data_IF_285372784728
#
_entry.id   IF_285372784728
#
_cell.length_a   1.000
_cell.length_b   1.000
_cell.length_c   1.000
_cell.angle_alpha   90.00
_cell.angle_beta   90.00
_cell.angle_gamma   90.00
#
_symmetry.space_group_name_H-M   'P 1'
#
loop_
_entity.id
_entity.type
_entity.pdbx_description
1 polymer ?
#
# COMPACT_ATOMS: atom_id res chain seq x y z
N UNK A 1 -2.93 15.33 37.03
CA UNK A 1 -3.36 14.10 37.49
C UNK A 1 -4.91 13.61 37.26
N UNK A 2 -5.83 14.37 36.70
CA UNK A 2 -7.50 13.76 36.81
C UNK A 2 -7.28 13.28 34.86
N UNK A 3 -6.03 13.82 34.50
CA UNK A 3 -6.43 13.16 32.98
C UNK A 3 -5.77 11.76 32.73
N UNK A 4 -4.67 11.68 33.60
CA UNK A 4 -4.39 10.39 33.45
C UNK A 4 -5.08 9.37 34.08
N UNK A 5 -5.93 9.20 34.69
CA UNK A 5 -6.58 8.44 35.39
C UNK A 5 -7.38 8.08 34.42
N UNK A 6 -8.63 8.99 33.88
CA UNK A 6 -8.84 9.27 32.76
C UNK A 6 -8.87 7.77 31.80
N UNK A 7 -7.69 8.31 30.93
CA UNK A 7 -7.04 7.47 29.78
C UNK A 7 -6.83 6.07 30.26
N UNK A 8 -6.23 5.80 31.56
CA UNK A 8 -6.19 4.10 31.81
C UNK A 8 -7.42 3.51 32.19
N UNK A 9 -8.64 3.92 32.54
CA UNK A 9 -9.85 3.40 32.65
C UNK A 9 -10.28 3.65 31.31
N UNK A 10 -10.23 4.54 30.41
CA UNK A 10 -10.42 4.44 28.90
C UNK A 10 -9.30 2.98 28.34
N UNK A 11 -8.64 2.41 28.59
CA UNK A 11 -7.67 1.88 27.70
C UNK A 11 -8.22 0.43 28.71
N UNK A 12 -8.64 0.25 30.02
CA UNK A 12 -8.83 -0.86 30.53
C UNK A 12 -10.25 -1.25 30.00
N UNK A 13 -11.01 -0.21 30.11
CA UNK A 13 -12.78 -0.78 29.17
C UNK A 13 -12.54 -1.36 27.93
N UNK A 14 -11.41 -0.95 26.94
CA UNK A 14 -11.22 -1.16 26.19
C UNK A 14 -10.76 -2.25 25.80
N UNK A 15 -9.71 -2.67 26.46
CA UNK A 15 -9.66 -4.28 26.42
C UNK A 15 -10.14 -5.02 26.99
N UNK A 16 -11.35 -4.76 28.34
CA UNK A 16 -12.39 -5.77 28.86
C UNK A 16 -13.07 -6.30 27.59
N UNK A 17 -13.59 -5.46 26.54
CA UNK A 17 -14.44 -5.22 25.85
C UNK A 17 -14.02 -6.09 24.63
N UNK A 18 -12.55 -5.87 24.17
CA UNK A 18 -12.43 -6.56 23.02
C UNK A 18 -12.51 -8.29 23.64
N UNK A 19 -11.64 -8.30 25.10
CA UNK A 19 -11.95 -9.59 25.58
C UNK A 19 -13.22 -10.61 25.97
N UNK A 20 -13.64 -9.86 26.19
CA UNK A 20 -15.28 -10.22 26.49
C UNK A 20 -15.87 -10.55 24.58
N UNK A 21 -15.91 -9.83 23.49
CA UNK A 21 -16.55 -10.22 22.94
C UNK A 21 -15.53 -11.48 21.89
N UNK A 22 -14.32 -11.62 22.32
CA UNK A 22 -13.79 -12.84 21.54
C UNK A 22 -14.16 -14.15 22.31
N UNK A 23 -14.39 -14.42 23.78
CA UNK A 23 -14.48 -15.40 24.39
C UNK A 23 -15.84 -15.81 24.09
N UNK A 24 -17.03 -14.77 23.81
CA UNK A 24 -18.13 -14.78 23.44
C UNK A 24 -19.02 -15.83 21.46
N UNK A 25 -17.92 -14.81 20.99
CA UNK A 25 -17.58 -15.31 19.98
C UNK A 25 -17.38 -16.71 19.35
N UNK A 26 -16.61 -17.39 19.99
CA UNK A 26 -16.18 -18.83 19.94
C UNK A 26 -17.20 -19.57 20.76
N UNK A 27 -18.17 -19.45 20.88
CA UNK A 27 -18.90 -20.26 22.05
C UNK A 27 -19.98 -20.16 21.43
N UNK A 28 -20.69 -20.14 20.09
CA UNK A 28 -22.04 -19.36 19.46
C UNK A 28 -22.27 -19.15 18.22
N UNK A 29 -22.02 -19.83 17.14
CA UNK A 29 -22.37 -19.70 15.81
C UNK A 29 -23.22 -20.69 15.47
N UNK A 30 -25.05 -21.39 15.59
CA UNK A 30 -25.09 -22.28 15.01
C UNK A 30 -25.81 -22.30 13.45
N UNK A 31 -25.63 -23.23 12.86
CA UNK A 31 -25.90 -23.03 11.27
C UNK A 31 -27.08 -24.24 11.08
N UNK A 32 -28.05 -23.93 10.86
CA UNK A 32 -29.29 -25.10 10.94
C UNK A 32 -29.45 -24.41 9.16
N UNK A 33 -28.97 -25.62 8.54
CA UNK A 33 -29.23 -26.05 7.23
C UNK A 33 -29.44 -27.56 6.74
N UNK A 34 -30.53 -28.38 7.50
CA UNK A 34 -31.19 -29.23 6.33
C UNK A 34 -32.53 -29.33 5.78
N UNK A 35 -32.81 -28.29 5.16
CA UNK A 35 -34.00 -28.17 4.37
C UNK A 35 -34.30 -29.31 3.25
N UNK A 36 -35.55 -30.20 3.95
CA UNK A 36 -36.66 -30.88 2.85
C UNK A 36 -35.83 -32.56 2.25
N UNK A 37 -36.49 -33.18 2.79
CA UNK A 37 -37.03 -34.37 2.49
C UNK A 37 -37.95 -33.79 1.37
N UNK A 38 -38.20 -34.34 0.51
CA UNK A 38 -39.13 -35.21 0.05
C UNK A 38 -39.53 -36.52 -0.68
N UNK A 39 -40.00 -36.94 -0.08
CA UNK A 39 -40.57 -38.52 -0.39
C UNK A 39 -40.74 -38.46 -2.34
N UNK A 40 -40.92 -39.53 -2.77
CA UNK A 40 -41.00 -39.51 -3.96
C UNK A 40 -40.59 -40.67 -4.67
N UNK A 41 -40.88 -41.86 -4.55
CA UNK A 41 -40.47 -42.89 -5.07
C UNK A 41 -42.23 -44.29 -5.10
N UNK A 42 -43.39 -44.19 -5.45
CA UNK A 42 -44.06 -44.82 -5.93
C UNK A 42 -45.03 -44.23 -7.05
N UNK A 43 -45.40 -44.75 -7.99
CA UNK A 43 -46.05 -45.26 -9.20
C UNK A 43 -47.24 -44.88 -9.09
N UNK A 44 -47.57 -43.94 -10.12
CA UNK A 44 -48.73 -44.68 -11.52
C UNK A 44 -48.66 -44.16 -12.60
N UNK A 45 -48.79 -45.32 -13.64
CA UNK A 45 -49.30 -45.60 -14.90
C UNK A 45 -49.33 -44.31 -15.88
N UNK A 46 -49.28 -44.77 -16.87
CA UNK A 46 -49.62 -43.69 -18.71
C UNK A 46 -49.14 -44.38 -19.47
N UNK A 47 -50.09 -45.34 -20.23
CA UNK A 47 -49.69 -46.13 -21.35
C UNK A 47 -50.12 -44.93 -22.45
N UNK A 48 -49.14 -45.00 -23.54
CA UNK A 48 -49.97 -43.83 -25.35
C UNK A 48 -49.02 -44.69 -25.98
N UNK A 49 -49.49 -44.59 -27.16
CA UNK A 49 -48.74 -45.16 -28.02
C UNK A 49 -48.23 -44.02 -29.19
N UNK A 50 -46.71 -44.56 -29.86
CA UNK A 50 -45.97 -43.96 -30.95
C UNK A 50 -45.42 -42.84 -30.43
N UNK A 51 -43.56 -43.05 -30.66
CA UNK A 51 -43.46 -41.98 -31.00
C UNK A 51 -41.92 -42.21 -31.09
N UNK A 52 -41.28 -41.83 -32.15
CA UNK A 52 -39.93 -41.94 -32.73
C UNK A 52 -38.50 -41.66 -31.54
N UNK A 53 -38.19 -42.51 -30.87
CA UNK A 53 -37.67 -42.09 -29.46
C UNK A 53 -36.04 -41.23 -30.28
N UNK A 54 -36.03 -39.95 -29.64
CA UNK A 54 -35.27 -38.66 -29.97
C UNK A 54 -34.14 -39.28 -29.15
N UNK A 55 -33.20 -39.57 -29.80
CA UNK A 55 -31.65 -39.91 -29.51
C UNK A 55 -31.29 -38.64 -28.26
N UNK A 56 -30.75 -39.39 -26.81
CA UNK A 56 -30.65 -38.58 -25.83
C UNK A 56 -29.80 -37.26 -26.07
N UNK A 57 -29.85 -36.59 -25.92
CA UNK A 57 -28.31 -35.20 -26.37
C UNK A 57 -28.51 -34.64 -24.63
N UNK A 58 -26.93 -34.22 -24.20
CA UNK A 58 -26.61 -33.46 -22.92
C UNK A 58 -26.88 -32.19 -23.03
N UNK A 59 -28.02 -31.62 -22.37
CA UNK A 59 -27.34 -29.91 -22.90
C UNK A 59 -27.54 -29.34 -21.41
N UNK A 60 -26.63 -28.23 -21.33
CA UNK A 60 -26.67 -27.44 -20.04
C UNK A 60 -27.02 -25.72 -20.62
N UNK A 61 -27.13 -24.63 -19.54
CA UNK A 61 -27.72 -23.86 -19.68
C UNK A 61 -26.69 -22.66 -19.25
N UNK A 62 -26.51 -21.74 -21.31
CA UNK A 62 -25.56 -20.68 -20.83
C UNK A 62 -25.88 -19.86 -19.86
N UNK A 63 -25.01 -19.02 -19.04
CA UNK A 63 -25.06 -18.11 -18.14
C UNK A 63 -24.24 -16.65 -18.67
N UNK A 64 -24.89 -15.83 -19.05
CA UNK A 64 -23.62 -14.52 -18.78
C UNK A 64 -22.25 -14.38 -18.00
N UNK A 65 -21.46 -14.77 -17.38
CA UNK A 65 -20.58 -13.98 -16.27
C UNK A 65 -19.61 -13.00 -16.76
N UNK A 66 -19.67 -11.78 -15.72
CA UNK A 66 -18.25 -10.97 -16.35
C UNK A 66 -16.57 -11.80 -16.03
N UNK A 67 -16.14 -11.48 -16.86
CA UNK A 67 -15.06 -12.29 -17.32
C UNK A 67 -14.02 -10.75 -17.42
N UNK A 68 -13.06 -10.98 -16.38
CA UNK A 68 -12.13 -9.34 -16.02
C UNK A 68 -10.95 -9.42 -16.87
N UNK A 69 -10.53 -8.90 -17.86
CA UNK A 69 -9.57 -8.88 -18.54
C UNK A 69 -8.61 -8.27 -18.23
N UNK A 70 -6.96 -8.54 -17.59
CA UNK A 70 -6.17 -7.60 -16.92
C UNK A 70 -4.84 -7.88 -18.49
N UNK A 71 -4.32 -6.40 -18.31
CA UNK A 71 -3.02 -6.41 -19.27
C UNK A 71 -2.19 -6.04 -18.21
N UNK A 72 -0.57 -6.95 -18.15
CA UNK A 72 0.15 -6.38 -17.49
C UNK A 72 0.89 -5.69 -18.40
N UNK A 73 1.48 -4.64 -17.83
CA UNK A 73 2.72 -3.73 -18.31
C UNK A 73 4.08 -3.67 -17.24
N UNK A 74 5.11 -3.59 -18.03
CA UNK A 74 6.60 -3.59 -16.92
C UNK A 74 6.88 -1.97 -17.53
N UNK A 75 7.55 -1.73 -16.72
CA UNK A 75 8.10 -0.06 -16.81
C UNK A 75 9.02 0.37 -15.54
N UNK A 76 9.89 0.80 -15.69
CA UNK A 76 10.79 1.53 -15.29
C UNK A 76 10.65 3.18 -14.18
N UNK A 77 10.54 3.31 -13.36
CA UNK A 77 10.90 4.65 -13.19
C UNK A 77 12.32 5.89 -12.97
N UNK A 78 11.55 6.82 -13.27
CA UNK A 78 13.15 8.02 -13.58
C UNK A 78 12.74 9.13 -12.68
N UNK A 79 14.11 9.53 -11.94
CA UNK A 79 14.04 10.82 -11.52
C UNK A 79 13.53 11.89 -11.76
N UNK A 80 12.29 12.55 -11.73
CA UNK A 80 11.90 13.94 -12.26
C UNK A 80 13.08 14.88 -12.72
N UNK A 81 13.79 15.05 -11.65
CA UNK A 81 15.10 15.92 -11.77
C UNK A 81 16.44 15.14 -11.04
N UNK A 82 17.75 15.70 -11.67
CA UNK A 82 18.67 15.00 -11.14
C UNK A 82 20.27 15.95 -11.68
N UNK A 83 20.77 16.53 -10.91
CA UNK A 83 21.74 17.47 -10.43
C UNK A 83 23.20 16.80 -10.51
N UNK A 84 24.18 17.19 -11.29
CA UNK A 84 25.48 17.08 -11.15
C UNK A 84 26.11 18.32 -10.76
N UNK A 85 26.38 18.34 -9.30
CA UNK A 85 27.18 19.66 -8.65
C UNK A 85 28.50 19.48 -8.86
N UNK A 86 29.13 20.62 -9.32
CA UNK A 86 30.77 20.95 -9.74
C UNK A 86 30.68 22.34 -9.36
N UNK A 87 32.07 22.25 -8.96
CA UNK A 87 32.96 23.58 -8.56
C UNK A 87 32.92 24.32 -9.65
N UNK A 88 33.02 25.70 -9.65
CA UNK A 88 33.33 26.81 -10.80
C UNK A 88 34.58 26.97 -10.50
N UNK A 89 35.12 26.95 -9.45
CA UNK A 89 36.53 27.13 -9.46
C UNK A 89 37.79 25.86 -8.57
N UNK A 90 38.86 25.84 -9.36
CA UNK A 90 40.02 24.74 -8.76
C UNK A 90 39.88 25.38 -7.06
N UNK A 91 39.94 24.48 -6.36
CA UNK A 91 40.56 24.60 -4.50
C UNK A 91 40.46 23.39 -4.03
N UNK A 92 41.25 23.71 -3.10
CA UNK A 92 41.01 22.78 -1.67
C UNK A 92 39.87 22.69 -1.06
N UNK A 93 39.05 21.49 -0.51
CA UNK A 93 37.99 21.29 0.60
C UNK A 93 38.19 21.61 1.54
N UNK A 94 37.84 22.28 2.04
CA UNK A 94 37.50 22.86 3.63
C UNK A 94 36.94 21.87 4.66
N UNK A 95 35.43 22.18 3.98
CA UNK A 95 34.40 21.19 4.79
C UNK A 95 33.08 20.60 3.67
N UNK A 96 32.30 19.94 3.92
CA UNK A 96 31.77 18.77 3.69
C UNK A 96 30.34 18.87 4.62
N UNK A 97 29.83 19.56 5.27
CA UNK A 97 28.42 19.91 5.82
C UNK A 97 26.78 18.82 5.61
N UNK A 98 27.14 17.85 5.41
CA UNK A 98 26.31 17.22 4.76
C UNK A 98 26.76 15.77 5.21
N UNK A 99 25.44 15.07 5.67
CA UNK A 99 25.57 13.88 5.53
C UNK A 99 24.92 12.85 4.38
N UNK A 100 25.57 11.82 4.10
CA UNK A 100 24.87 11.20 2.86
C UNK A 100 23.84 10.11 2.72
N UNK A 101 22.96 10.71 1.62
CA UNK A 101 21.14 10.37 1.93
C UNK A 101 20.74 11.31 2.43
N UNK A 102 21.39 12.34 2.91
CA UNK A 102 20.52 13.44 3.38
C UNK A 102 19.85 13.87 2.46
N UNK A 103 18.63 14.77 3.22
CA UNK A 103 17.40 15.70 1.90
C UNK A 103 18.11 17.31 2.47
N UNK A 104 18.44 17.83 1.11
CA UNK A 104 18.74 19.09 1.10
C UNK A 104 18.06 20.26 0.59
N UNK A 105 18.03 21.24 0.88
CA UNK A 105 17.47 22.53 0.06
C UNK A 105 17.93 22.86 -0.76
N UNK A 106 17.22 23.94 -1.82
CA UNK A 106 17.92 24.78 -2.52
C UNK A 106 18.49 25.91 -1.80
N UNK A 107 19.71 26.16 -1.85
CA UNK A 107 20.67 27.01 -1.07
C UNK A 107 21.86 26.80 0.10
N UNK A 108 21.34 25.28 0.28
CA UNK A 108 22.03 24.65 1.59
C UNK A 108 23.64 24.70 0.98
N UNK A 109 24.27 24.62 1.72
CA UNK A 109 26.36 24.61 1.87
C UNK A 109 26.10 22.64 1.40
N UNK A 110 26.61 22.50 0.71
CA UNK A 110 27.39 21.09 0.51
C UNK A 110 28.77 21.04 0.42
N UNK A 111 29.26 22.01 0.23
CA UNK A 111 30.88 21.59 0.37
C UNK A 111 31.36 23.30 0.54
N UNK A 112 32.51 23.73 1.22
CA UNK A 112 33.23 24.57 1.12
C UNK A 112 34.82 24.37 0.51
N UNK A 113 35.08 25.37 0.18
CA UNK A 113 36.64 25.49 -0.59
C UNK A 113 37.42 26.68 -0.01
N UNK A 114 38.71 26.04 0.73
CA UNK A 114 39.76 27.04 1.23
C UNK A 114 39.82 28.51 0.64
N UNK A 115 39.29 29.40 1.26
CA UNK A 115 39.03 30.76 0.56
C UNK A 115 40.73 31.66 0.97
N UNK A 116 41.44 31.26 1.88
CA UNK A 116 42.63 31.87 2.44
C UNK A 116 43.15 33.39 1.43
N UNK A 117 43.45 32.50 0.12
CA UNK A 117 44.28 33.16 -0.65
C UNK A 117 43.35 34.62 -1.37
N UNK A 118 41.85 34.49 -1.67
CA UNK A 118 40.69 34.68 -2.24
C UNK A 118 40.88 35.61 -1.36
N UNK A 119 40.28 35.43 0.10
CA UNK A 119 40.28 36.19 1.04
C UNK A 119 41.19 37.25 1.34
N UNK A 120 42.35 37.42 1.34
CA UNK A 120 43.21 37.93 1.47
C UNK A 120 43.51 39.45 -0.15
N UNK A 121 43.29 38.36 -1.53
CA UNK A 121 43.12 39.06 -2.51
C UNK A 121 42.12 40.21 -2.35
N UNK A 122 41.18 39.84 -1.56
CA UNK A 122 40.19 40.77 -1.67
C UNK A 122 40.22 41.81 -0.82
N UNK A 123 40.79 41.46 0.34
CA UNK A 123 41.19 42.42 1.55
C UNK A 123 42.27 43.34 0.86
N UNK A 124 43.51 42.83 0.36
CA UNK A 124 44.18 43.87 -0.55
C UNK A 124 43.48 45.05 -1.66
N UNK A 125 42.45 44.20 -1.57
CA UNK A 125 42.07 45.32 -3.09
C UNK A 125 40.81 46.41 -2.28
N UNK A 126 40.15 45.59 -1.12
CA UNK A 126 39.65 46.67 -0.60
C UNK A 126 40.05 47.97 0.23
N UNK A 127 41.79 47.66 0.78
CA UNK A 127 42.24 48.47 1.07
C UNK A 127 42.73 49.89 -0.08
N UNK A 128 43.03 49.14 -1.01
CA UNK A 128 43.73 50.06 -2.26
C UNK A 128 42.33 50.90 -2.58
N UNK A 129 41.23 50.46 -2.18
CA UNK A 129 40.19 51.08 -2.82
C UNK A 129 39.62 52.63 -1.50
N UNK A 130 40.74 53.01 -0.87
CA UNK A 130 40.31 54.01 0.24
C UNK A 130 41.36 55.08 -0.10
#
# INVERSE_FOLDING_TARGET
>A
MKKSVASVLLLASLALAGAGGYWLGLRGSPSPSTSAQPAGAAAAKGGGPGGMGGMAVLAEKVAVMPLPQSISAVGSLRSDESVTVRPEIAGRISELPFKEGQRITKGAMLLRLDRSVQAADVQQAKANYV
#
